data_IF_005996554860
#
_entry.id   IF_005996554860
#
_cell.length_a   1.000
_cell.length_b   1.000
_cell.length_c   1.000
_cell.angle_alpha   90.00
_cell.angle_beta   90.00
_cell.angle_gamma   90.00
#
_symmetry.space_group_name_H-M   'P 1'
#
loop_
_entity.id
_entity.type
_entity.pdbx_description
1 polymer ?
#
# COMPACT_ATOMS: atom_id res chain seq x y z
N UNK A 1 -20.85 -24.64 41.76
CA UNK A 1 -19.42 -24.34 40.74
C UNK A 1 -19.78 -24.64 39.67
N UNK A 2 -20.04 -24.40 38.53
CA UNK A 2 -19.84 -25.28 37.41
C UNK A 2 -18.28 -24.26 36.41
N UNK A 3 -17.86 -25.27 36.06
CA UNK A 3 -16.63 -25.31 35.42
C UNK A 3 -16.51 -24.92 33.62
N UNK A 4 -16.88 -24.15 32.92
CA UNK A 4 -16.89 -23.96 32.03
C UNK A 4 -15.65 -24.21 31.43
N UNK A 5 -15.26 -25.87 30.50
CA UNK A 5 -14.21 -25.91 29.65
C UNK A 5 -14.43 -25.22 28.85
N UNK A 6 -13.46 -24.64 28.29
CA UNK A 6 -13.04 -23.69 27.03
C UNK A 6 -12.45 -24.59 25.86
N UNK A 7 -13.38 -25.38 24.84
CA UNK A 7 -13.11 -25.84 23.84
C UNK A 7 -11.82 -24.96 22.88
N UNK A 8 -10.80 -25.27 22.81
CA UNK A 8 -10.00 -24.46 21.83
C UNK A 8 -10.30 -25.33 20.40
N UNK A 9 -11.18 -24.05 19.72
CA UNK A 9 -10.65 -24.73 18.36
C UNK A 9 -9.44 -24.67 17.47
N UNK A 10 -8.67 -25.08 17.24
CA UNK A 10 -7.59 -25.03 16.29
C UNK A 10 -7.49 -24.62 15.30
N UNK A 11 -6.50 -23.30 15.40
CA UNK A 11 -5.91 -22.20 14.30
C UNK A 11 -5.61 -23.24 13.32
N UNK A 12 -6.92 -23.95 12.64
CA UNK A 12 -6.03 -23.60 11.10
C UNK A 12 -5.55 -23.05 10.53
N UNK A 13 -4.28 -23.45 10.68
CA UNK A 13 -2.95 -22.75 9.66
C UNK A 13 -3.50 -22.24 7.71
N UNK A 14 -3.93 -21.33 7.91
CA UNK A 14 -4.32 -20.41 6.47
C UNK A 14 -3.29 -20.02 5.80
N UNK A 15 -2.88 -21.69 5.07
CA UNK A 15 -1.99 -21.66 4.09
C UNK A 15 -2.09 -20.55 3.11
N UNK A 16 -1.75 -19.69 2.61
CA UNK A 16 -1.87 -18.32 1.79
C UNK A 16 -2.41 -19.24 0.60
N UNK A 17 -3.70 -19.48 0.32
CA UNK A 17 -4.15 -20.15 -1.01
C UNK A 17 -4.23 -19.15 -1.87
N UNK A 18 -3.28 -19.84 -3.02
CA UNK A 18 -2.99 -18.34 -3.72
C UNK A 18 -4.64 -18.15 -4.76
N UNK A 19 -4.75 -16.68 -5.16
CA UNK A 19 -5.93 -16.11 -5.40
C UNK A 19 -6.37 -16.76 -6.44
N UNK A 20 -7.53 -17.19 -5.75
CA UNK A 20 -8.41 -18.27 -7.15
C UNK A 20 -8.47 -17.03 -8.31
N UNK A 21 -8.49 -17.84 -8.94
CA UNK A 21 -7.99 -17.13 -10.77
C UNK A 21 -9.64 -16.96 -10.89
N UNK A 22 -10.26 -15.79 -10.84
CA UNK A 22 -11.03 -14.96 -11.14
C UNK A 22 -11.49 -15.22 -12.46
N UNK A 23 -12.28 -16.41 -12.93
CA UNK A 23 -12.92 -17.04 -13.89
C UNK A 23 -13.28 -15.65 -14.34
N UNK A 24 -12.67 -14.92 -15.89
CA UNK A 24 -12.81 -13.73 -16.99
C UNK A 24 -14.19 -14.10 -17.34
N UNK A 25 -14.93 -13.77 -16.74
CA UNK A 25 -16.65 -13.39 -17.38
C UNK A 25 -15.84 -11.79 -18.18
N UNK A 26 -15.53 -12.02 -19.64
CA UNK A 26 -15.06 -10.86 -20.24
C UNK A 26 -16.03 -9.56 -19.91
N UNK A 27 -15.57 -8.91 -19.17
CA UNK A 27 -15.94 -7.34 -19.34
C UNK A 27 -14.62 -6.62 -20.12
N UNK A 28 -14.63 -6.42 -21.07
CA UNK A 28 -13.22 -5.68 -21.39
C UNK A 28 -12.84 -4.28 -20.80
N UNK A 29 -12.07 -4.01 -20.29
CA UNK A 29 -11.17 -3.16 -19.72
C UNK A 29 -11.26 -2.19 -21.06
N UNK A 30 -11.29 -0.98 -21.07
CA UNK A 30 -11.15 -0.41 -22.44
C UNK A 30 -9.87 0.23 -22.52
N UNK A 31 -9.23 -0.61 -23.25
CA UNK A 31 -7.64 -0.52 -23.48
C UNK A 31 -7.55 1.06 -24.36
N UNK A 32 -7.09 2.21 -24.10
CA UNK A 32 -6.75 3.21 -24.32
C UNK A 32 -6.68 3.30 -25.83
N UNK A 33 -7.62 3.34 -26.91
CA UNK A 33 -7.94 3.07 -28.78
C UNK A 33 -6.53 4.22 -28.67
N UNK A 34 -5.08 3.31 -29.25
CA UNK A 34 -4.09 3.81 -29.94
C UNK A 34 -5.09 4.26 -31.15
N UNK A 35 -5.43 5.38 -31.51
CA UNK A 35 -5.71 5.87 -32.94
C UNK A 35 -5.13 5.80 -34.27
N UNK A 36 -5.25 4.35 -35.12
CA UNK A 36 -4.32 4.21 -36.29
C UNK A 36 -4.85 5.53 -36.71
N UNK A 37 -3.47 6.18 -37.30
CA UNK A 37 -3.76 7.25 -38.08
C UNK A 37 -3.06 7.03 -39.34
N UNK A 38 -4.31 6.18 -40.00
CA UNK A 38 -4.61 5.96 -41.34
C UNK A 38 -4.35 7.01 -42.04
N UNK A 39 -2.81 7.49 -42.58
CA UNK A 39 -2.92 8.37 -43.74
C UNK A 39 -3.10 8.40 -44.97
N UNK A 40 -4.57 8.64 -45.21
CA UNK A 40 -5.14 8.79 -46.33
C UNK A 40 -4.50 9.85 -47.43
N UNK A 41 -4.06 9.29 -48.54
CA UNK A 41 -3.35 10.71 -49.37
C UNK A 41 -4.43 11.05 -49.94
N UNK A 42 -4.18 12.68 -49.65
CA UNK A 42 -5.64 13.14 -50.22
C UNK A 42 -5.27 14.33 -51.29
N UNK A 43 -5.75 13.61 -52.47
CA UNK A 43 -5.70 14.21 -53.95
C UNK A 43 -6.55 15.49 -53.72
N UNK A 44 -5.65 16.85 -53.93
CA UNK A 44 -5.82 18.19 -53.82
C UNK A 44 -7.33 18.83 -54.51
N UNK A 45 -9.23 18.46 -53.73
CA UNK A 45 -10.04 18.84 -54.81
C UNK A 45 -10.14 19.82 -53.57
N UNK A 46 -10.61 20.82 -54.11
CA UNK A 46 -11.01 22.07 -53.54
C UNK A 46 -12.59 22.14 -53.09
N UNK A 47 -13.26 21.22 -52.04
CA UNK A 47 -14.57 21.62 -51.58
C UNK A 47 -14.76 22.82 -50.91
N UNK A 48 -16.05 23.42 -51.55
CA UNK A 48 -16.30 24.74 -50.95
C UNK A 48 -17.52 24.12 -49.68
N UNK A 49 -17.24 24.58 -48.95
CA UNK A 49 -18.33 23.84 -47.93
C UNK A 49 -19.33 25.16 -47.58
N UNK A 50 -20.67 24.91 -47.47
CA UNK A 50 -21.44 25.91 -47.04
C UNK A 50 -20.95 26.78 -45.06
N UNK A 51 -21.47 28.22 -45.28
CA UNK A 51 -21.01 28.89 -44.14
C UNK A 51 -21.43 27.73 -42.95
N UNK A 52 -22.81 27.63 -43.17
CA UNK A 52 -23.81 26.83 -42.04
C UNK A 52 -23.08 24.90 -41.86
N UNK A 53 -22.37 24.52 -42.45
CA UNK A 53 -22.02 23.36 -42.61
C UNK A 53 -20.66 23.05 -41.75
N UNK A 54 -20.12 24.44 -41.88
CA UNK A 54 -18.87 24.72 -41.07
C UNK A 54 -19.19 24.87 -39.02
N UNK A 55 -20.32 25.22 -39.36
CA UNK A 55 -20.48 26.21 -38.07
C UNK A 55 -21.36 24.48 -37.20
N UNK A 56 -22.13 23.90 -38.17
CA UNK A 56 -22.35 22.83 -37.18
C UNK A 56 -21.69 21.79 -37.05
N UNK A 57 -20.56 21.80 -37.88
CA UNK A 57 -19.67 21.11 -37.52
C UNK A 57 -18.36 21.00 -36.29
N UNK A 58 -18.37 22.70 -36.48
CA UNK A 58 -17.60 23.19 -35.44
C UNK A 58 -18.46 23.26 -33.74
N UNK A 59 -19.73 23.24 -33.90
CA UNK A 59 -20.50 23.66 -32.55
C UNK A 59 -20.84 21.99 -32.05
N UNK A 60 -20.43 20.74 -33.33
CA UNK A 60 -20.21 19.53 -33.04
C UNK A 60 -19.31 19.05 -32.09
N UNK A 61 -18.16 19.69 -32.77
CA UNK A 61 -16.79 19.15 -31.92
C UNK A 61 -16.96 20.03 -30.19
N UNK A 62 -17.67 21.16 -30.59
CA UNK A 62 -17.57 22.02 -28.96
C UNK A 62 -18.50 20.82 -28.50
N UNK A 63 -19.71 20.80 -28.77
CA UNK A 63 -20.48 19.79 -27.58
C UNK A 63 -19.66 18.23 -27.38
N UNK A 64 -18.65 17.95 -28.28
CA UNK A 64 -18.34 16.03 -28.00
C UNK A 64 -17.32 16.72 -27.03
N UNK A 65 -16.63 17.57 -26.93
CA UNK A 65 -15.51 18.07 -25.70
C UNK A 65 -16.43 18.27 -24.52
N UNK A 66 -17.43 19.15 -24.68
CA UNK A 66 -18.26 19.14 -22.98
C UNK A 66 -18.66 18.04 -22.40
N UNK A 67 -19.34 17.28 -23.89
CA UNK A 67 -19.54 15.71 -23.24
C UNK A 67 -18.91 14.52 -22.49
N UNK A 68 -17.49 15.40 -23.21
CA UNK A 68 -16.45 14.10 -22.71
C UNK A 68 -15.78 14.76 -21.06
N UNK A 69 -16.42 15.71 -21.18
CA UNK A 69 -15.78 16.31 -19.84
C UNK A 69 -17.01 15.76 -18.57
N UNK A 70 -18.03 15.87 -18.97
CA UNK A 70 -19.39 15.80 -18.26
C UNK A 70 -19.26 14.02 -17.96
N UNK A 71 -19.58 13.21 -19.21
CA UNK A 71 -19.19 11.99 -18.68
C UNK A 71 -17.82 11.46 -17.99
N UNK A 72 -16.82 12.24 -18.08
CA UNK A 72 -15.83 12.34 -17.13
C UNK A 72 -15.54 12.40 -16.15
N UNK A 73 -16.93 13.65 -15.35
CA UNK A 73 -16.92 13.71 -14.03
C UNK A 73 -18.23 12.52 -13.60
N UNK A 74 -18.87 12.24 -14.40
CA UNK A 74 -19.63 11.54 -13.97
C UNK A 74 -19.76 9.91 -13.45
N UNK A 75 -18.14 9.87 -14.37
CA UNK A 75 -17.66 8.32 -13.93
C UNK A 75 -16.97 8.44 -12.84
N UNK A 76 -16.51 9.88 -12.06
CA UNK A 76 -15.75 9.74 -11.25
C UNK A 76 -16.86 9.99 -10.07
N UNK A 77 -17.79 10.69 -10.29
CA UNK A 77 -19.02 10.64 -9.40
C UNK A 77 -19.55 9.17 -9.27
N UNK A 78 -19.77 8.23 -9.79
CA UNK A 78 -20.30 7.16 -9.79
C UNK A 78 -19.03 6.10 -9.08
N UNK A 79 -18.42 6.31 -9.41
CA UNK A 79 -16.97 5.29 -8.71
C UNK A 79 -17.04 6.06 -7.03
N UNK A 80 -16.91 7.18 -7.00
CA UNK A 80 -16.72 7.65 -5.23
C UNK A 80 -18.37 7.14 -4.90
N UNK A 81 -19.01 6.96 -5.27
CA UNK A 81 -20.87 6.67 -4.61
C UNK A 81 -20.38 5.38 -4.81
N UNK A 82 -19.73 4.03 -5.65
CA UNK A 82 -19.52 3.13 -5.66
C UNK A 82 -18.57 2.60 -4.57
N UNK A 83 -17.75 3.36 -4.46
CA UNK A 83 -16.33 2.88 -2.94
C UNK A 83 -17.04 3.35 -1.96
N UNK A 84 -18.38 4.74 -1.73
CA UNK A 84 -18.89 4.77 -0.06
C UNK A 84 -19.45 3.71 0.04
N UNK A 85 -20.59 3.15 -0.55
CA UNK A 85 -21.54 2.11 -0.56
C UNK A 85 -20.67 0.68 -0.56
N UNK A 86 -19.92 0.29 -1.10
CA UNK A 86 -19.04 -0.70 -0.69
C UNK A 86 -18.25 -0.94 0.60
N UNK A 87 -17.80 0.14 1.33
CA UNK A 87 -17.50 0.92 2.19
C UNK A 87 -18.56 0.59 3.75
N UNK A 88 -20.11 1.13 3.01
CA UNK A 88 -20.80 1.09 4.44
C UNK A 88 -21.30 -0.31 4.52
N UNK A 89 -21.41 -0.93 3.34
CA UNK A 89 -21.72 -2.71 3.11
C UNK A 89 -20.76 -3.37 4.63
N UNK A 90 -19.38 -3.18 3.89
CA UNK A 90 -17.93 -3.60 4.83
C UNK A 90 -18.07 -3.11 6.24
N UNK A 91 -18.99 -2.28 6.62
CA UNK A 91 -19.68 -1.71 8.25
C UNK A 91 -20.38 -2.28 8.74
N UNK A 92 -21.50 -2.32 8.16
CA UNK A 92 -22.41 -3.26 7.98
C UNK A 92 -22.65 -4.59 8.39
N UNK A 93 -21.56 -5.05 7.75
CA UNK A 93 -21.27 -6.53 8.33
C UNK A 93 -20.71 -6.69 9.65
N UNK A 94 -19.36 -5.78 10.38
CA UNK A 94 -18.70 -6.01 10.98
C UNK A 94 -19.98 -5.73 12.69
N UNK A 95 -20.88 -4.89 12.38
CA UNK A 95 -21.92 -4.73 13.38
C UNK A 95 -22.91 -5.61 13.18
N UNK A 96 -22.84 -6.84 12.75
CA UNK A 96 -23.80 -7.95 12.71
C UNK A 96 -24.38 -8.19 13.97
N UNK A 97 -25.22 -8.28 14.36
CA UNK A 97 -25.94 -9.06 15.25
C UNK A 97 -25.88 -10.21 15.58
N UNK A 98 -25.60 -10.61 16.89
CA UNK A 98 -24.92 -12.53 17.39
C UNK A 98 -26.00 -13.22 17.13
N UNK A 99 -25.47 -14.52 16.75
CA UNK A 99 -26.19 -14.75 16.11
C UNK A 99 -27.62 -15.41 17.37
N UNK A 100 -27.85 -14.89 18.67
CA UNK A 100 -29.19 -15.13 19.68
C UNK A 100 -29.69 -13.37 19.64
N UNK A 101 -29.54 -12.93 18.33
CA UNK A 101 -30.43 -11.34 18.11
C UNK A 101 -29.85 -10.47 19.28
N UNK A 102 -28.40 -10.79 19.98
CA UNK A 102 -28.42 -9.51 21.09
C UNK A 102 -27.31 -8.77 20.58
N UNK A 103 -26.95 -7.68 20.69
CA UNK A 103 -26.38 -6.89 20.63
C UNK A 103 -24.68 -7.07 21.27
N UNK A 104 -23.65 -7.51 20.79
CA UNK A 104 -22.26 -7.80 21.64
C UNK A 104 -21.77 -6.53 22.20
N UNK A 105 -21.22 -6.70 23.64
CA UNK A 105 -20.05 -5.76 23.83
C UNK A 105 -19.27 -5.43 22.72
N UNK A 106 -18.51 -4.30 22.14
CA UNK A 106 -17.44 -4.35 21.71
C UNK A 106 -15.99 -4.09 22.39
N UNK A 107 -14.96 -4.04 21.80
CA UNK A 107 -13.84 -4.20 22.25
C UNK A 107 -13.25 -2.87 23.27
N UNK A 108 -13.67 -1.77 22.95
CA UNK A 108 -13.11 -0.76 23.22
C UNK A 108 -13.97 -0.35 24.34
N UNK A 109 -15.23 -0.38 24.71
CA UNK A 109 -15.91 -0.69 26.13
C UNK A 109 -15.38 -1.84 27.34
N UNK A 110 -15.21 -3.02 26.26
CA UNK A 110 -14.83 -4.25 27.50
C UNK A 110 -13.14 -3.83 27.92
N UNK A 111 -12.51 -3.40 26.81
CA UNK A 111 -11.10 -2.59 27.61
C UNK A 111 -11.20 -1.61 28.17
N UNK A 112 -11.78 -0.88 28.12
CA UNK A 112 -11.86 0.71 28.63
C UNK A 112 -10.40 1.21 28.63
N UNK A 113 -9.60 1.28 27.26
CA UNK A 113 -8.34 1.60 26.84
C UNK A 113 -8.31 3.03 25.94
N UNK A 114 -8.76 3.72 27.04
CA UNK A 114 -8.92 4.97 26.15
C UNK A 114 -7.45 5.82 25.39
N UNK A 115 -7.85 7.17 25.12
CA UNK A 115 -6.88 8.08 24.30
C UNK A 115 -5.31 7.53 24.85
N UNK A 116 -4.97 6.24 24.72
CA UNK A 116 -3.40 6.22 25.55
C UNK A 116 -2.50 6.49 23.92
N UNK A 117 -1.20 6.81 24.00
CA UNK A 117 -0.49 6.86 22.71
C UNK A 117 0.07 5.79 22.14
N UNK A 118 0.66 5.61 20.87
CA UNK A 118 1.07 4.49 20.12
C UNK A 118 2.27 3.99 21.11
N UNK A 119 1.96 3.01 21.37
CA UNK A 119 3.51 2.68 21.98
C UNK A 119 3.60 1.68 20.78
N UNK A 120 5.56 1.12 20.68
CA UNK A 120 6.28 0.45 20.18
C UNK A 120 5.78 -1.16 20.16
N UNK A 121 6.10 -1.84 19.41
CA UNK A 121 5.97 -3.39 19.65
C UNK A 121 6.57 -3.64 20.53
N UNK A 122 8.34 -3.62 20.66
CA UNK A 122 8.91 -3.82 21.12
C UNK A 122 9.29 -3.76 22.74
N UNK A 123 8.09 -2.17 23.07
CA UNK A 123 7.76 -2.40 24.39
C UNK A 123 6.63 -3.19 24.96
N UNK A 124 5.82 -4.20 24.30
CA UNK A 124 5.29 -4.98 24.78
C UNK A 124 5.83 -6.45 25.30
N UNK A 125 7.26 -7.20 25.06
CA UNK A 125 7.76 -7.68 25.10
C UNK A 125 9.25 -7.57 25.84
N UNK A 126 9.22 -7.41 27.24
CA UNK A 126 10.69 -6.85 28.29
C UNK A 126 12.29 -7.41 27.60
N UNK A 127 11.82 -9.00 26.98
CA UNK A 127 13.24 -9.61 26.29
C UNK A 127 13.75 -8.82 25.36
N UNK A 128 12.53 -8.84 24.29
CA UNK A 128 12.68 -8.09 22.89
C UNK A 128 13.30 -6.49 22.82
N UNK A 129 12.84 -5.74 23.67
CA UNK A 129 13.29 -4.59 23.63
C UNK A 129 15.00 -4.56 24.61
N UNK A 130 15.06 -5.41 25.16
CA UNK A 130 16.45 -5.35 25.92
C UNK A 130 17.49 -6.25 24.92
N UNK A 131 17.13 -7.24 24.04
CA UNK A 131 18.04 -7.81 23.27
C UNK A 131 18.32 -6.44 22.04
N UNK A 132 17.41 -6.49 21.28
CA UNK A 132 17.47 -4.65 20.49
C UNK A 132 18.35 -3.83 20.77
N UNK A 133 18.41 -3.22 22.23
CA UNK A 133 19.12 -2.38 22.86
C UNK A 133 20.31 -2.69 23.17
N UNK A 134 20.57 -3.91 23.36
CA UNK A 134 22.08 -4.80 23.53
C UNK A 134 22.60 -4.83 22.16
N UNK A 135 21.48 -5.12 20.89
CA UNK A 135 22.34 -4.91 19.54
C UNK A 135 22.65 -3.82 19.05
N UNK A 136 22.07 -3.09 19.07
CA UNK A 136 21.78 -1.76 19.21
C UNK A 136 23.31 -0.70 19.35
N UNK A 137 23.59 -1.05 20.76
CA UNK A 137 24.67 -0.43 21.23
C UNK A 137 25.86 -1.50 20.98
N UNK A 138 26.10 -2.75 20.64
CA UNK A 138 27.14 -3.61 20.15
C UNK A 138 27.80 -2.93 18.79
N UNK A 139 26.26 -2.66 17.90
CA UNK A 139 26.88 -1.92 16.42
C UNK A 139 27.28 -0.44 16.73
N UNK A 140 26.89 0.20 18.07
CA UNK A 140 27.50 1.57 18.25
C UNK A 140 28.79 1.44 18.65
N UNK A 141 29.24 0.78 19.50
CA UNK A 141 30.47 -0.04 20.17
C UNK A 141 31.84 0.06 19.49
N UNK A 142 31.27 -0.76 17.83
CA UNK A 142 32.22 -1.01 16.59
C UNK A 142 32.31 0.72 16.10
N UNK A 143 31.52 1.29 16.07
CA UNK A 143 31.68 2.58 15.78
C UNK A 143 32.60 3.19 16.12
N UNK A 144 32.72 3.69 18.03
CA UNK A 144 33.63 4.42 18.66
C UNK A 144 34.68 3.46 18.93
N UNK A 145 34.73 2.47 18.88
CA UNK A 145 36.39 1.53 18.93
C UNK A 145 36.55 0.51 18.29
N UNK A 146 37.79 0.44 17.73
CA UNK A 146 37.90 -1.03 17.26
C UNK A 146 37.78 -2.33 17.90
N UNK A 147 36.60 -2.98 17.66
CA UNK A 147 35.75 -4.29 18.05
C UNK A 147 36.86 -5.70 17.89
N UNK A 148 38.06 -6.27 18.06
CA UNK A 148 38.30 -7.87 17.74
C UNK A 148 36.84 -8.38 17.04
N UNK A 149 37.08 -8.96 15.93
CA UNK A 149 36.48 -9.74 15.22
C UNK A 149 36.74 -10.99 14.57
N UNK A 150 37.93 -11.65 15.21
CA UNK A 150 38.93 -12.49 14.48
C UNK A 150 39.22 -12.44 13.28
N UNK A 151 40.27 -12.99 12.82
CA UNK A 151 40.75 -13.12 11.66
C UNK A 151 39.57 -14.45 10.79
N UNK A 152 39.11 -13.69 9.45
CA UNK A 152 38.61 -14.81 8.57
C UNK A 152 39.77 -15.54 7.87
N UNK A 153 40.17 -16.42 7.22
CA UNK A 153 40.96 -17.11 6.39
C UNK A 153 42.33 -16.22 5.81
N UNK A 154 42.82 -16.20 4.81
CA UNK A 154 44.27 -15.56 4.77
C UNK A 154 44.08 -14.36 4.78
N UNK A 155 44.89 -13.74 5.17
CA UNK A 155 45.06 -11.78 4.97
C UNK A 155 44.92 -11.19 3.33
N UNK A 156 44.03 -10.45 3.45
CA UNK A 156 43.88 -10.16 2.31
C UNK A 156 43.78 -8.64 1.93
N UNK A 157 44.39 -8.41 2.91
CA UNK A 157 44.75 -6.80 3.13
C UNK A 157 43.60 -6.03 3.95
N UNK A 158 43.68 -4.80 4.40
CA UNK A 158 42.98 -3.86 5.53
C UNK A 158 41.47 -3.55 4.13
N UNK A 159 40.51 -3.89 4.32
CA UNK A 159 39.23 -3.96 3.25
C UNK A 159 39.23 -2.25 3.22
N UNK A 160 38.99 -1.72 4.47
CA UNK A 160 38.41 -0.55 4.35
C UNK A 160 39.41 0.75 4.75
N UNK A 161 40.99 -0.08 4.16
CA UNK A 161 41.94 1.19 3.67
C UNK A 161 42.57 1.66 5.06
N UNK A 162 43.77 2.19 4.67
CA UNK A 162 45.22 2.58 5.35
C UNK A 162 45.07 3.90 5.11
N UNK A 163 44.78 4.67 6.73
CA UNK A 163 44.99 6.58 6.06
C UNK A 163 46.71 6.65 7.05
N UNK A 164 47.46 7.31 6.57
CA UNK A 164 48.45 7.89 6.45
C UNK A 164 48.96 9.09 7.64
N UNK A 165 47.69 9.62 7.21
CA UNK A 165 47.65 10.80 8.31
C UNK A 165 46.76 10.80 9.83
N UNK A 166 46.71 9.68 9.88
CA UNK A 166 45.47 9.43 11.40
C UNK A 166 46.85 8.65 12.48
N UNK A 167 47.32 9.24 13.32
CA UNK A 167 47.71 8.30 14.32
C UNK A 167 46.23 8.11 15.75
N UNK A 168 45.91 7.14 16.23
CA UNK A 168 45.76 6.72 17.16
C UNK A 168 45.97 6.31 18.52
N UNK A 169 47.26 6.71 18.91
CA UNK A 169 47.99 6.03 20.20
C UNK A 169 47.47 7.02 20.97
N UNK A 170 47.82 6.27 22.43
CA UNK A 170 47.34 7.43 23.46
C UNK A 170 48.74 7.69 23.93
N UNK A 171 48.97 9.02 23.84
CA UNK A 171 50.19 10.02 24.43
C UNK A 171 50.76 10.50 25.85
N UNK A 172 52.09 9.41 26.44
CA UNK A 172 52.42 9.53 27.25
C UNK A 172 52.96 10.73 28.03
N UNK A 173 52.36 11.65 29.02
CA UNK A 173 52.75 13.01 29.87
C UNK A 173 53.44 12.38 30.69
#
# INVERSE_FOLDING_TARGET
MATFTYVNSEKADRKKTAPIKASSSNSEIPTKSTKSNEISKSSNTQTTHTPEELEKFFNSIQDEKKNRKIAKKEAHINALIANRDGKLEELAMEESIGENGKRAIGYQILKNKGLTARRKKENRNARVKKRNKYDAAKKKIKSVRAVYSGQQGPYAGELTGISKKISRSIKLN
#
